data_IF_835956036322
#
_entry.id   IF_835956036322
#
_cell.length_a   1.000
_cell.length_b   1.000
_cell.length_c   1.000
_cell.angle_alpha   90.00
_cell.angle_beta   90.00
_cell.angle_gamma   90.00
#
_symmetry.space_group_name_H-M   'P 1'
#
loop_
_entity.id
_entity.type
_entity.pdbx_description
1 polymer ?
#
# COMPACT_ATOMS: atom_id res chain seq x y z
N UNK A 1 -3.31 -11.52 21.05
CA UNK A 1 -4.84 -10.44 20.63
C UNK A 1 -4.61 -9.76 19.71
N UNK A 2 -4.63 -10.04 18.45
CA UNK A 2 -4.36 -9.14 17.49
C UNK A 2 -5.49 -8.11 17.12
N UNK A 3 -5.44 -6.59 17.50
CA UNK A 3 -6.01 -5.68 17.24
C UNK A 3 -6.65 -5.74 15.90
N UNK A 4 -8.09 -6.36 15.07
CA UNK A 4 -7.83 -5.89 14.31
C UNK A 4 -8.10 -4.28 13.86
N UNK A 5 -7.28 -4.05 13.49
CA UNK A 5 -7.25 -2.04 13.58
C UNK A 5 -7.90 -1.88 11.77
N UNK A 6 -8.36 -2.75 11.15
CA UNK A 6 -8.53 -2.53 9.40
C UNK A 6 -9.71 -3.56 8.97
N UNK A 7 -10.69 -3.47 9.70
CA UNK A 7 -11.82 -3.89 9.15
C UNK A 7 -12.42 -3.88 8.06
N UNK A 8 -11.95 -3.26 7.18
CA UNK A 8 -12.52 -2.59 5.87
C UNK A 8 -11.46 -2.66 4.41
N UNK A 9 -11.52 -2.82 3.76
CA UNK A 9 -10.91 -2.76 2.15
C UNK A 9 -12.04 -2.20 1.49
N UNK A 10 -11.38 -1.19 0.41
CA UNK A 10 -12.09 -0.74 -0.27
C UNK A 10 -10.76 -0.65 -1.89
N UNK A 11 -12.20 -1.08 -2.82
CA UNK A 11 -10.90 -1.57 -4.14
C UNK A 11 -10.95 0.29 -4.76
N UNK A 12 -9.59 0.22 -5.43
CA UNK A 12 -9.09 1.48 -6.31
C UNK A 12 -8.63 1.17 -7.14
N UNK A 13 -7.97 1.89 -8.17
CA UNK A 13 -7.17 2.10 -8.91
C UNK A 13 -5.64 2.42 -8.03
N UNK A 14 -4.33 1.80 -8.73
CA UNK A 14 -3.27 2.25 -8.56
C UNK A 14 -2.89 3.58 -8.13
N UNK A 15 -3.38 4.10 -9.20
CA UNK A 15 -2.97 5.61 -9.45
C UNK A 15 -3.89 6.85 -8.04
N UNK A 16 -4.72 6.27 -7.34
CA UNK A 16 -5.11 6.89 -6.72
C UNK A 16 -4.74 6.79 -5.11
N UNK A 17 -3.46 5.93 -4.89
CA UNK A 17 -3.17 5.81 -4.12
C UNK A 17 -1.84 6.71 -3.54
N UNK A 18 -1.76 7.18 -2.23
CA UNK A 18 -1.19 8.26 -1.95
C UNK A 18 -0.19 8.12 -0.55
N UNK A 19 0.82 8.62 -0.46
CA UNK A 19 1.84 8.06 1.16
C UNK A 19 0.67 8.07 2.15
N UNK A 20 0.70 7.80 3.41
CA UNK A 20 -0.31 7.52 4.18
C UNK A 20 -1.49 6.80 3.95
N UNK A 21 -1.51 6.11 2.83
CA UNK A 21 -2.33 5.16 2.78
C UNK A 21 -1.89 3.74 3.12
N UNK A 22 -2.97 2.86 3.33
CA UNK A 22 -2.96 1.04 3.74
C UNK A 22 -2.94 0.54 2.62
N UNK A 23 -1.77 0.14 1.74
CA UNK A 23 -2.46 -1.02 0.98
C UNK A 23 -2.56 -2.11 1.58
N UNK A 24 -3.26 -3.02 1.17
CA UNK A 24 -3.49 -4.66 1.82
C UNK A 24 -2.93 -5.19 0.27
N UNK A 25 -2.45 -6.47 0.16
CA UNK A 25 -2.46 -7.36 -0.76
C UNK A 25 -2.96 -8.35 -0.39
N UNK A 26 -3.73 -9.09 -1.46
CA UNK A 26 -4.16 -10.78 -0.78
C UNK A 26 -3.04 -11.00 -0.12
N UNK A 27 -3.90 -11.91 0.91
CA UNK A 27 -2.66 -12.65 1.78
C UNK A 27 -1.46 -12.31 2.48
N UNK A 28 -1.66 -10.53 2.48
CA UNK A 28 -0.34 -9.93 3.19
C UNK A 28 -1.17 -9.01 4.47
N UNK A 29 0.04 -8.94 5.13
CA UNK A 29 -0.40 -7.96 6.07
C UNK A 29 0.01 -6.69 5.98
N UNK A 30 -0.89 -5.33 6.18
CA UNK A 30 -1.05 -4.25 6.06
C UNK A 30 0.36 -3.50 5.94
N UNK A 31 0.09 -2.96 4.81
CA UNK A 31 1.75 -2.23 4.36
C UNK A 31 0.98 -0.41 4.32
N UNK A 32 1.77 0.22 5.13
CA UNK A 32 1.63 1.62 4.66
C UNK A 32 2.67 2.23 3.89
N UNK A 33 2.06 2.83 2.92
CA UNK A 33 2.47 3.55 1.68
C UNK A 33 3.61 5.18 2.11
N UNK A 34 4.46 5.09 1.99
CA UNK A 34 5.41 6.28 2.36
C UNK A 34 6.01 7.10 1.50
N UNK A 35 5.57 6.29 -0.04
CA UNK A 35 6.44 7.41 -0.93
C UNK A 35 5.67 6.83 -1.86
N UNK A 36 5.71 6.82 -3.34
CA UNK A 36 4.86 6.81 -5.00
C UNK A 36 5.53 6.76 -5.72
N UNK A 37 6.86 6.26 -6.04
CA UNK A 37 7.65 6.14 -7.49
C UNK A 37 6.88 5.98 -8.87
N UNK A 38 7.25 7.18 -9.79
CA UNK A 38 6.37 6.53 -11.22
C UNK A 38 8.41 5.08 -11.74
N UNK A 39 7.95 4.71 -12.00
CA UNK A 39 8.69 3.25 -12.50
C UNK A 39 9.10 4.09 -13.54
N UNK A 40 11.21 4.46 -13.69
CA UNK A 40 11.67 4.76 -14.39
C UNK A 40 11.27 4.94 -15.85
N UNK A 41 10.76 5.65 -16.70
CA UNK A 41 10.77 5.35 -18.31
C UNK A 41 9.21 4.46 -18.25
N UNK A 42 8.13 4.35 -17.40
CA UNK A 42 7.23 3.59 -17.67
C UNK A 42 6.21 4.22 -16.88
N UNK A 43 4.76 4.29 -17.72
CA UNK A 43 3.93 4.24 -16.69
C UNK A 43 3.13 3.91 -15.93
N UNK A 44 4.03 3.16 -15.16
CA UNK A 44 4.23 1.72 -14.26
C UNK A 44 4.43 2.42 -12.83
N UNK A 45 3.19 2.56 -11.55
CA UNK A 45 3.68 2.84 -10.04
C UNK A 45 4.37 1.55 -9.58
N UNK A 46 5.13 2.17 -8.83
CA UNK A 46 6.10 1.55 -7.59
C UNK A 46 6.04 1.97 -6.40
N UNK A 47 5.27 1.76 -5.18
CA UNK A 47 5.19 2.36 -3.95
C UNK A 47 6.43 1.56 -2.92
N UNK A 48 6.69 2.50 -2.33
CA UNK A 48 7.80 2.40 -1.04
C UNK A 48 6.76 2.07 -0.08
N UNK A 49 6.80 0.91 0.50
CA UNK A 49 6.05 0.92 1.92
C UNK A 49 6.34 0.10 2.87
N UNK A 50 5.69 0.33 4.01
CA UNK A 50 6.38 -0.23 5.49
C UNK A 50 5.50 -1.30 5.88
N UNK A 51 5.60 -2.23 7.02
CA UNK A 51 4.69 -2.77 7.28
C UNK A 51 3.84 -1.90 8.43
N UNK A 52 2.89 -2.14 8.51
CA UNK A 52 1.90 -1.57 9.59
C UNK A 52 2.20 -2.08 11.39
N UNK A 53 2.31 -3.37 10.90
CA UNK A 53 2.43 -4.35 12.43
C UNK A 53 3.95 -3.97 12.67
N UNK A 54 4.80 -3.55 12.54
CA UNK A 54 6.54 -3.22 12.99
C UNK A 54 6.41 -1.96 13.52
N UNK A 55 6.78 -1.49 14.63
CA UNK A 55 6.87 -0.23 15.01
C UNK A 55 7.71 0.87 14.44
N UNK A 56 7.17 2.17 14.58
CA UNK A 56 7.74 3.08 13.34
C UNK A 56 9.04 3.35 13.46
N UNK A 57 9.41 2.76 12.18
CA UNK A 57 11.14 2.62 12.11
C UNK A 57 11.83 1.53 11.47
N UNK A 58 10.67 0.36 11.16
CA UNK A 58 10.72 -0.45 10.62
C UNK A 58 11.40 -0.31 9.16
N UNK A 59 11.85 -1.14 8.61
CA UNK A 59 12.31 -1.32 7.19
C UNK A 59 11.47 -0.70 6.37
N UNK A 60 11.97 -0.01 5.27
CA UNK A 60 10.94 -0.36 3.98
C UNK A 60 11.18 -1.13 3.17
N UNK A 61 10.14 -0.95 2.10
CA UNK A 61 10.42 -2.18 0.74
C UNK A 61 9.71 -1.39 -0.59
N UNK A 62 10.11 -1.84 -1.72
CA UNK A 62 9.52 -1.86 -2.94
C UNK A 62 8.23 -2.57 -3.28
N UNK A 63 6.60 -2.40 -3.53
CA UNK A 63 5.66 -3.15 -3.90
C UNK A 63 5.80 -2.65 -5.51
N UNK A 64 5.78 -3.26 -6.35
CA UNK A 64 5.25 -3.27 -7.54
C UNK A 64 5.62 -4.24 -8.65
N UNK A 65 6.00 -4.02 -9.89
CA UNK A 65 4.98 -2.66 -10.47
C UNK A 65 3.65 -2.79 -10.92
N UNK A 66 2.87 -1.49 -10.86
CA UNK A 66 1.25 -1.65 -10.97
C UNK A 66 1.02 -0.82 -12.02
N UNK A 67 0.16 -1.40 -13.13
CA UNK A 67 -0.79 -0.37 -13.63
C UNK A 67 -1.15 0.85 -13.18
N UNK A 68 -1.47 1.98 -13.53
CA UNK A 68 -2.44 3.44 -13.29
C UNK A 68 -4.13 2.87 -12.68
N UNK A 69 -4.34 2.34 -13.48
CA UNK A 69 -5.74 1.35 -13.50
C UNK A 69 -6.09 0.59 -12.67
N UNK A 70 -4.83 -0.41 -12.46
CA UNK A 70 -5.08 -1.72 -12.08
C UNK A 70 -5.99 -1.71 -10.44
N UNK A 71 -6.56 -2.69 -10.33
CA UNK A 71 -7.45 -2.12 -9.07
C UNK A 71 -6.38 -3.03 -8.09
N UNK A 72 -6.57 -2.21 -7.17
CA UNK A 72 -5.86 -3.12 -5.97
C UNK A 72 -6.85 -2.34 -4.60
N UNK A 73 -6.35 -2.74 -3.29
CA UNK A 73 -6.78 -2.99 -1.87
C UNK A 73 -6.69 -1.88 -0.97
N UNK A 74 -6.84 -0.96 -0.37
CA UNK A 74 -6.73 0.08 0.68
C UNK A 74 -7.41 -0.24 1.77
N UNK A 75 -6.62 -0.36 2.95
CA UNK A 75 -7.70 -1.03 3.64
C UNK A 75 -7.82 1.06 4.47
N UNK A 76 -9.26 1.08 5.14
CA UNK A 76 -9.53 2.24 5.48
C UNK A 76 -9.85 2.65 6.92
N UNK A 77 -9.88 3.25 7.25
CA UNK A 77 -9.02 4.18 8.85
C UNK A 77 -10.82 4.16 9.14
N UNK A 78 -11.59 4.06 10.03
CA UNK A 78 -12.96 4.84 10.27
C UNK A 78 -12.76 5.90 11.31
#
# INVERSE_FOLDING_TARGET
MAVDCYPQTRSLRAQALRPGDVLVIERGAPLLIVEVQPAKGTVLLTFRVRSVEVEPGGPSRYVGPFLPDQIVQRAVRR
#
